data_IF_407136818400
#
_entry.id   IF_407136818400
#
_cell.length_a   1.000
_cell.length_b   1.000
_cell.length_c   1.000
_cell.angle_alpha   90.00
_cell.angle_beta   90.00
_cell.angle_gamma   90.00
#
_symmetry.space_group_name_H-M   'P 1'
#
loop_
_entity.id
_entity.type
_entity.pdbx_description
1 polymer ?
#
# COMPACT_ATOMS: atom_id res chain seq x y z
N UNK A 1 27.61 -18.24 20.28
CA UNK A 1 27.26 -16.67 21.71
C UNK A 1 26.18 -16.39 22.02
N UNK A 2 25.30 -16.27 20.83
CA UNK A 2 23.50 -16.06 20.79
C UNK A 2 22.85 -16.76 21.54
N UNK A 3 23.00 -17.69 21.91
CA UNK A 3 21.90 -18.76 22.67
C UNK A 3 21.66 -19.17 23.76
N UNK A 4 23.33 -18.45 24.32
CA UNK A 4 22.96 -18.80 26.32
C UNK A 4 22.14 -17.28 26.70
N UNK A 5 21.62 -16.07 26.01
CA UNK A 5 21.59 -15.08 26.70
C UNK A 5 19.49 -14.76 26.15
N UNK A 6 19.01 -16.40 25.81
CA UNK A 6 17.35 -16.63 25.77
C UNK A 6 17.08 -15.89 26.77
N UNK A 7 16.04 -14.80 27.08
CA UNK A 7 15.10 -15.10 28.27
C UNK A 7 14.45 -15.59 28.41
N UNK A 8 14.44 -16.61 29.87
CA UNK A 8 12.88 -17.89 30.14
C UNK A 8 12.28 -16.94 29.52
N UNK A 9 11.13 -18.52 29.44
CA UNK A 9 10.21 -18.01 28.44
C UNK A 9 9.13 -16.83 29.17
N UNK A 10 8.69 -17.09 30.62
CA UNK A 10 7.73 -15.97 31.00
C UNK A 10 8.14 -14.59 30.77
N UNK A 11 9.78 -14.11 30.62
CA UNK A 11 10.45 -12.78 30.60
C UNK A 11 10.36 -12.60 28.86
N UNK A 12 10.34 -13.92 27.92
CA UNK A 12 9.85 -13.64 26.75
C UNK A 12 8.44 -13.16 26.40
N UNK A 13 7.60 -13.63 27.31
CA UNK A 13 6.23 -13.37 26.95
C UNK A 13 6.35 -11.69 26.77
N UNK A 14 6.21 -11.83 28.64
CA UNK A 14 6.55 -10.25 29.05
C UNK A 14 7.44 -9.03 27.79
N UNK A 15 8.79 -9.80 27.53
CA UNK A 15 9.31 -8.71 26.19
C UNK A 15 8.38 -8.32 25.06
N UNK A 16 7.84 -9.95 24.67
CA UNK A 16 6.72 -9.64 23.62
C UNK A 16 5.47 -9.23 23.39
N UNK A 17 4.95 -8.61 24.66
CA UNK A 17 3.52 -8.41 25.11
C UNK A 17 3.99 -6.75 25.28
N UNK A 18 5.20 -6.46 26.02
CA UNK A 18 5.34 -5.10 25.82
C UNK A 18 5.55 -4.48 24.60
N UNK A 19 6.79 -5.13 23.52
CA UNK A 19 6.39 -4.92 22.50
C UNK A 19 5.87 -3.92 21.41
N UNK A 20 5.10 -5.17 21.71
CA UNK A 20 3.17 -5.37 20.71
C UNK A 20 2.76 -3.92 21.20
N UNK A 21 2.71 -3.88 22.60
CA UNK A 21 1.88 -2.45 23.20
C UNK A 21 2.50 -0.99 22.68
N UNK A 22 3.72 -1.19 22.85
CA UNK A 22 4.80 -0.26 22.04
C UNK A 22 4.81 0.20 20.67
N UNK A 23 4.86 -1.00 20.14
CA UNK A 23 3.95 -0.71 18.41
C UNK A 23 2.85 -0.16 18.38
N UNK A 24 2.02 -0.78 19.25
CA UNK A 24 0.38 -0.03 18.72
C UNK A 24 0.31 1.57 19.10
N UNK A 25 1.00 1.80 20.30
CA UNK A 25 0.78 3.08 20.78
C UNK A 25 1.73 4.28 19.67
N UNK A 26 2.62 3.55 19.11
CA UNK A 26 3.23 4.24 17.99
C UNK A 26 2.72 4.58 16.46
N UNK A 27 2.87 2.87 16.14
CA UNK A 27 2.08 3.17 14.95
C UNK A 27 0.47 3.13 14.54
N UNK A 28 -0.37 3.05 15.18
CA UNK A 28 -1.78 3.41 15.58
C UNK A 28 -1.62 4.53 14.92
N UNK A 29 -1.63 5.99 15.53
CA UNK A 29 -1.66 7.15 15.65
C UNK A 29 -1.20 7.76 14.53
N UNK A 30 0.04 7.25 14.05
CA UNK A 30 0.89 7.54 12.81
C UNK A 30 -0.16 7.18 11.47
N UNK A 31 -0.61 5.99 11.14
CA UNK A 31 -1.39 5.20 10.65
C UNK A 31 -2.68 6.49 9.97
N UNK A 32 -3.37 6.47 11.57
CA UNK A 32 -4.77 7.05 11.60
C UNK A 32 -4.25 8.41 10.72
N UNK A 33 -3.50 9.29 11.16
CA UNK A 33 -3.03 10.53 11.11
C UNK A 33 -2.57 10.63 9.24
N UNK A 34 -1.81 9.94 8.66
CA UNK A 34 -1.30 9.81 7.14
C UNK A 34 -2.67 9.43 6.32
N UNK A 35 -2.83 8.43 6.68
CA UNK A 35 -4.38 7.62 6.39
C UNK A 35 -5.69 8.87 6.14
N UNK A 36 -5.77 9.42 7.37
CA UNK A 36 -6.93 10.11 6.75
C UNK A 36 -6.58 11.69 5.97
N UNK A 37 -5.12 12.08 6.11
CA UNK A 37 -4.67 13.04 5.20
C UNK A 37 -4.49 12.67 3.61
N UNK A 38 -3.97 11.40 3.52
CA UNK A 38 -4.64 10.77 2.22
C UNK A 38 -5.47 10.96 1.66
N UNK A 39 -6.40 10.41 3.15
CA UNK A 39 -8.18 10.11 2.29
C UNK A 39 -8.41 11.50 1.74
N UNK A 40 -8.47 12.82 2.64
CA UNK A 40 -9.19 13.89 2.47
C UNK A 40 -7.94 14.34 1.10
N UNK A 41 -6.86 14.43 0.88
CA UNK A 41 -6.30 14.31 -0.58
C UNK A 41 -6.52 13.41 -1.83
N UNK A 42 -7.17 12.43 -1.77
CA UNK A 42 -7.16 11.59 -3.08
C UNK A 42 -8.93 12.46 -2.77
N UNK A 43 -9.51 12.22 -1.72
CA UNK A 43 -11.04 12.74 -2.06
C UNK A 43 -11.29 14.52 -2.81
N UNK A 44 -10.45 15.11 -1.97
CA UNK A 44 -11.12 16.64 -2.22
C UNK A 44 -10.00 17.28 -3.67
N UNK A 45 -8.77 16.57 -3.79
CA UNK A 45 -7.91 16.86 -4.62
C UNK A 45 -7.32 16.61 -5.70
N UNK A 46 -6.75 17.08 -6.79
CA UNK A 46 -6.52 16.28 -8.02
C UNK A 46 -5.19 15.44 -8.35
N UNK A 47 -4.78 15.73 -6.98
CA UNK A 47 -2.96 15.12 -6.66
C UNK A 47 -2.69 14.06 -7.30
N UNK A 48 -3.92 13.10 -6.87
CA UNK A 48 -3.46 11.52 -7.45
C UNK A 48 -3.98 11.43 -8.78
N UNK A 49 -5.19 12.24 -9.43
CA UNK A 49 -5.32 12.26 -11.05
C UNK A 49 -4.18 12.51 -11.62
N UNK A 50 -2.82 13.43 -11.06
CA UNK A 50 -1.93 13.42 -11.52
C UNK A 50 -0.77 12.83 -11.95
N UNK A 51 -0.82 12.30 -10.78
CA UNK A 51 0.27 11.53 -10.28
C UNK A 51 -0.39 9.86 -11.36
N UNK A 52 -1.77 9.68 -11.15
CA UNK A 52 -1.94 8.56 -12.09
C UNK A 52 -1.92 8.27 -13.27
N UNK A 53 -1.63 9.96 -13.83
CA UNK A 53 -2.06 9.96 -15.36
C UNK A 53 -0.88 9.02 -16.22
N UNK A 54 0.64 8.91 -15.82
CA UNK A 54 1.22 7.80 -16.72
C UNK A 54 0.91 6.43 -16.27
N UNK A 55 -0.04 6.08 -15.49
CA UNK A 55 -0.21 4.60 -15.46
C UNK A 55 -1.49 3.94 -16.13
N UNK A 56 -2.21 5.61 -16.21
CA UNK A 56 -3.58 5.60 -17.64
C UNK A 56 -3.26 4.41 -19.30
N UNK A 57 -2.03 5.21 -19.98
CA UNK A 57 -2.21 4.46 -20.93
C UNK A 57 -1.38 2.99 -21.14
N UNK A 58 -0.45 2.70 -20.12
CA UNK A 58 -0.53 1.58 -19.65
C UNK A 58 -1.74 0.37 -19.19
N UNK A 59 -2.48 0.65 -18.32
CA UNK A 59 -4.06 0.30 -18.40
C UNK A 59 -4.96 0.02 -19.62
N UNK A 60 -4.60 1.50 -20.22
CA UNK A 60 -5.31 1.06 -22.04
C UNK A 60 -4.81 -0.11 -22.68
N UNK A 61 -3.71 -0.12 -22.60
CA UNK A 61 -3.01 -1.02 -23.51
C UNK A 61 -2.99 -2.49 -23.00
N UNK A 62 -3.21 -2.89 -21.47
CA UNK A 62 -3.90 -3.67 -20.83
C UNK A 62 -4.94 -4.47 -21.14
N UNK A 63 -5.79 -3.62 -22.01
CA UNK A 63 -7.66 -3.46 -22.06
C UNK A 63 -8.53 -3.65 -20.59
N UNK A 64 -8.08 -2.83 -19.30
CA UNK A 64 -8.18 -2.29 -18.35
C UNK A 64 -9.53 -1.63 -18.58
N UNK A 65 -10.94 -1.91 -18.25
CA UNK A 65 -11.94 -1.18 -18.32
C UNK A 65 -11.85 0.10 -17.10
N UNK A 66 -12.07 0.96 -17.43
CA UNK A 66 -12.41 2.27 -16.62
C UNK A 66 -10.88 2.79 -16.22
N UNK A 67 -9.98 2.60 -16.96
CA UNK A 67 -8.48 2.55 -16.85
C UNK A 67 -7.82 4.11 -16.07
N UNK A 68 -8.80 5.03 -16.39
CA UNK A 68 -8.63 6.65 -15.40
C UNK A 68 -8.74 6.04 -13.90
N UNK A 69 -9.66 5.65 -13.44
CA UNK A 69 -10.40 5.53 -12.20
C UNK A 69 -9.87 4.21 -11.64
N UNK A 70 -8.95 3.31 -12.44
CA UNK A 70 -8.03 2.09 -11.95
C UNK A 70 -6.77 3.01 -11.73
N UNK A 71 -6.42 3.81 -12.42
CA UNK A 71 -4.63 4.58 -12.30
C UNK A 71 -4.91 5.44 -11.49
N UNK A 72 -5.85 6.25 -10.79
CA UNK A 72 -5.76 7.10 -9.71
C UNK A 72 -5.70 6.31 -8.34
N UNK A 73 -7.03 5.21 -8.39
CA UNK A 73 -6.59 4.40 -7.25
C UNK A 73 -5.37 3.87 -6.48
N UNK A 74 -4.96 2.57 -7.90
CA UNK A 74 -3.52 2.40 -7.75
C UNK A 74 -2.67 3.25 -6.98
N UNK A 75 -2.61 4.63 -7.30
CA UNK A 75 -1.48 5.33 -6.71
C UNK A 75 -1.86 5.65 -5.08
N UNK A 76 -2.89 6.09 -5.40
CA UNK A 76 -2.95 6.21 -3.45
C UNK A 76 -3.39 4.93 -2.68
N UNK A 77 -2.82 3.90 -3.07
CA UNK A 77 -2.06 2.59 -2.67
C UNK A 77 -0.86 2.84 -2.13
N UNK A 78 0.04 3.86 -2.58
CA UNK A 78 1.19 4.26 -1.80
C UNK A 78 0.71 4.93 -0.46
N UNK A 79 -0.26 5.48 -0.37
CA UNK A 79 -0.60 5.98 1.33
C UNK A 79 -1.22 5.31 1.92
N UNK A 80 -2.23 4.29 1.27
CA UNK A 80 -2.88 3.22 2.12
C UNK A 80 -3.14 2.33 1.54
N UNK A 81 -3.55 1.05 2.04
CA UNK A 81 -3.04 -0.37 1.62
C UNK A 81 -4.83 -0.39 1.16
N UNK A 82 -5.65 -0.27 2.19
CA UNK A 82 -6.97 -0.49 2.10
C UNK A 82 -7.74 0.92 1.09
N UNK A 83 -7.73 2.03 0.92
CA UNK A 83 -7.95 2.97 0.50
C UNK A 83 -8.50 2.85 -1.27
N UNK A 84 -7.12 2.24 -1.72
CA UNK A 84 -7.96 1.78 -3.30
C UNK A 84 -8.96 1.03 -3.68
N UNK A 85 -9.48 -0.11 -2.59
CA UNK A 85 -10.08 -1.38 -2.37
C UNK A 85 -11.38 -0.46 -2.16
N UNK A 86 -11.53 0.22 -1.47
CA UNK A 86 -13.18 1.49 -0.64
C UNK A 86 -13.57 2.17 -1.57
N UNK A 87 -12.32 2.51 -2.45
CA UNK A 87 -12.55 3.93 -3.65
C UNK A 87 -13.31 3.14 -4.93
N UNK A 88 -12.39 2.39 -5.44
CA UNK A 88 -12.73 1.55 -6.75
C UNK A 88 -14.00 0.79 -6.23
N UNK A 89 -14.55 0.80 -5.19
CA UNK A 89 -15.80 -0.22 -4.96
C UNK A 89 -17.02 0.60 -5.64
N UNK A 90 -16.93 1.94 -6.38
CA UNK A 90 -18.04 2.51 -6.63
C UNK A 90 -18.46 1.85 -8.53
N UNK A 91 -17.14 1.94 -8.93
CA UNK A 91 -16.76 1.39 -10.59
C UNK A 91 -17.64 0.14 -10.54
N UNK A 92 -18.74 0.14 -11.82
CA UNK A 92 -19.42 -1.24 -11.61
C UNK A 92 -18.66 -2.07 -12.56
N UNK A 93 -17.40 -1.98 -13.13
CA UNK A 93 -16.65 -3.11 -13.48
C UNK A 93 -16.18 -3.90 -12.76
N UNK A 94 -16.46 -5.50 -12.31
CA UNK A 94 -16.04 -6.25 -11.95
C UNK A 94 -14.42 -6.89 -11.70
N UNK A 95 -13.95 -6.47 -13.33
CA UNK A 95 -12.59 -7.30 -13.51
C UNK A 95 -11.42 -5.80 -13.04
N UNK A 96 -12.14 -4.48 -13.81
CA UNK A 96 -11.32 -3.22 -12.89
C UNK A 96 -11.33 -3.49 -10.95
N UNK A 97 -12.61 -3.81 -10.31
CA UNK A 97 -12.55 -3.75 -9.15
C UNK A 97 -11.46 -4.86 -8.62
N UNK A 98 -11.68 -6.04 -9.16
CA UNK A 98 -10.54 -7.09 -8.60
C UNK A 98 -9.18 -6.92 -9.21
N UNK A 99 -8.26 -6.27 -9.90
CA UNK A 99 -7.34 -5.81 -10.47
C UNK A 99 -6.54 -4.70 -9.50
N UNK A 100 -7.58 -3.88 -8.82
CA UNK A 100 -7.47 -2.57 -7.64
C UNK A 100 -7.41 -3.31 -6.56
N UNK A 101 -7.76 -4.43 -6.05
CA UNK A 101 -8.42 -4.42 -4.93
C UNK A 101 -6.98 -6.17 -5.10
N UNK A 102 -6.43 -6.73 -5.79
CA UNK A 102 -5.43 -8.16 -5.85
C UNK A 102 -4.20 -7.16 -5.44
N UNK A 103 -3.95 -5.76 -6.49
CA UNK A 103 -3.04 -5.07 -6.29
C UNK A 103 -2.41 -4.10 -5.13
N UNK A 104 -3.96 -3.90 -4.41
CA UNK A 104 -3.81 -3.53 -3.23
C UNK A 104 -3.18 -3.82 -2.48
N UNK A 105 -3.52 -5.41 -2.32
CA UNK A 105 -2.77 -6.32 -1.09
C UNK A 105 -1.70 -6.68 -1.21
N UNK A 106 -0.83 -6.79 -2.93
CA UNK A 106 0.19 -7.17 -3.23
C UNK A 106 1.82 -5.94 -3.04
N UNK A 107 0.82 -4.86 -2.86
CA UNK A 107 1.48 -4.04 -2.24
C UNK A 107 2.18 -3.72 -1.09
N UNK A 108 3.20 -4.46 -0.62
CA UNK A 108 3.72 -4.53 0.55
C UNK A 108 4.40 -3.04 0.63
N UNK A 109 4.30 -1.95 0.18
CA UNK A 109 5.02 -0.58 1.14
C UNK A 109 3.94 0.37 0.99
N UNK A 110 3.58 0.96 1.98
CA UNK A 110 2.74 1.92 1.99
C UNK A 110 3.06 2.85 3.33
N UNK A 111 3.02 4.52 2.72
CA UNK A 111 3.53 5.53 3.57
C UNK A 111 3.02 5.10 4.88
N UNK A 112 2.00 4.85 5.59
CA UNK A 112 1.26 4.59 6.37
C UNK A 112 2.16 3.27 7.56
N UNK A 113 2.58 2.81 7.10
CA UNK A 113 3.29 1.30 8.16
C UNK A 113 4.99 1.70 8.07
N UNK A 114 5.22 1.76 6.61
CA UNK A 114 6.86 1.82 6.50
C UNK A 114 7.19 2.67 6.84
N UNK A 115 6.57 4.19 6.53
CA UNK A 115 6.88 5.25 6.73
C UNK A 115 7.59 5.69 8.90
N UNK A 116 6.48 5.33 9.22
CA UNK A 116 6.89 5.14 10.92
C UNK A 116 7.95 3.85 11.33
N UNK A 117 8.16 2.95 10.73
CA UNK A 117 9.09 2.39 10.66
C UNK A 117 10.97 2.39 10.21
N UNK A 118 10.63 3.14 9.42
CA UNK A 118 11.14 3.40 8.88
C UNK A 118 12.28 4.58 9.03
N UNK A 119 11.23 5.56 9.70
CA UNK A 119 11.80 7.16 10.20
C UNK A 119 12.50 6.56 11.78
N UNK A 120 11.86 5.47 11.95
CA UNK A 120 12.41 4.93 13.49
C UNK A 120 13.80 4.28 13.36
N UNK A 121 14.37 3.36 12.25
CA UNK A 121 14.76 2.48 12.11
C UNK A 121 16.30 2.89 11.23
N UNK A 122 17.00 2.42 11.71
CA UNK A 122 18.21 2.81 11.02
C UNK A 122 18.96 2.68 9.53
N UNK A 123 17.63 2.30 8.28
CA UNK A 123 17.58 1.70 7.28
C UNK A 123 17.38 2.87 6.39
N UNK A 124 18.89 3.55 6.22
CA UNK A 124 18.64 4.56 5.61
C UNK A 124 17.91 4.86 3.83
N UNK A 125 16.86 4.54 3.89
CA UNK A 125 15.64 4.58 2.75
C UNK A 125 14.54 5.87 2.80
N UNK A 126 15.35 7.30 2.08
CA UNK A 126 14.31 8.28 1.97
C UNK A 126 13.27 7.96 1.28
N UNK A 127 11.98 8.69 1.83
CA UNK A 127 10.08 8.55 0.88
C UNK A 127 10.31 8.62 -0.41
N UNK A 128 11.76 9.12 -1.41
CA UNK A 128 11.59 9.00 -2.81
C UNK A 128 11.81 7.63 -3.31
N UNK A 129 13.37 6.84 -2.45
CA UNK A 129 13.01 5.71 -2.84
C UNK A 129 12.17 4.92 -2.47
N UNK A 130 11.19 4.55 -1.58
CA UNK A 130 10.41 4.21 -1.28
C UNK A 130 8.97 4.10 -2.51
N UNK A 131 8.51 5.66 -2.76
CA UNK A 131 7.93 5.36 -3.91
C UNK A 131 8.34 4.99 -5.19
N UNK A 132 9.52 5.29 -5.17
CA UNK A 132 10.41 4.09 -6.85
C UNK A 132 10.42 2.18 -6.51
N UNK A 133 10.21 2.34 -5.51
CA UNK A 133 10.06 0.96 -5.10
C UNK A 133 8.63 0.26 -5.44
N UNK A 134 8.04 1.39 -4.90
CA UNK A 134 5.95 0.93 -5.05
C UNK A 134 5.71 1.24 -6.46
N UNK A 135 6.70 2.31 -7.23
CA UNK A 135 6.61 1.95 -8.53
C UNK A 135 6.60 0.67 -9.46
N UNK A 136 8.13 0.54 -9.25
CA UNK A 136 8.48 -1.13 -9.66
C UNK A 136 7.79 -1.95 -9.26
N UNK A 137 7.45 -2.23 -7.79
CA UNK A 137 6.66 -3.92 -7.95
C UNK A 137 5.00 -3.47 -8.44
N UNK A 138 4.58 -2.13 -8.31
CA UNK A 138 3.20 -2.20 -9.32
C UNK A 138 3.70 -2.60 -10.37
N UNK A 139 4.40 -2.09 -11.36
CA UNK A 139 4.49 -2.53 -12.54
C UNK A 139 5.28 -3.93 -13.08
N UNK A 140 5.49 -4.49 -11.87
CA UNK A 140 5.70 -5.82 -12.36
C UNK A 140 4.60 -6.56 -11.70
N UNK A 141 3.95 -6.42 -11.00
CA UNK A 141 2.97 -7.19 -10.36
C UNK A 141 1.54 -6.64 -11.23
N UNK A 142 1.22 -5.43 -12.01
CA UNK A 142 -0.09 -5.04 -12.37
C UNK A 142 0.11 -6.05 -13.58
N UNK A 143 0.95 -6.70 -14.52
CA UNK A 143 0.75 -7.37 -15.85
C UNK A 143 0.22 -8.76 -15.31
N UNK A 144 0.94 -9.36 -14.06
CA UNK A 144 0.45 -10.49 -13.79
C UNK A 144 -0.88 -10.59 -13.20
N UNK A 145 -1.37 -10.13 -12.48
CA UNK A 145 -2.43 -9.62 -11.87
C UNK A 145 -3.45 -9.59 -13.28
N UNK A 146 -3.33 -8.46 -14.28
CA UNK A 146 -4.65 -8.06 -14.97
C UNK A 146 -4.39 -9.85 -16.39
N UNK A 147 -3.55 -10.30 -17.06
CA UNK A 147 -3.52 -11.60 -17.35
C UNK A 147 -4.59 -12.26 -16.48
N UNK A 148 -4.05 -12.65 -15.34
CA UNK A 148 -5.09 -13.19 -14.42
C UNK A 148 -6.82 -13.14 -14.19
N UNK A 149 -7.07 -11.91 -14.23
CA UNK A 149 -8.29 -10.88 -14.16
C UNK A 149 -8.89 -11.10 -15.87
N UNK A 150 -8.40 -11.34 -17.04
CA UNK A 150 -8.93 -11.95 -18.08
C UNK A 150 -9.22 -13.27 -18.10
N UNK A 151 -8.73 -14.20 -17.24
CA UNK A 151 -9.01 -15.06 -17.10
C UNK A 151 -10.09 -15.98 -16.52
N UNK A 152 -10.78 -15.10 -15.57
CA UNK A 152 -11.52 -14.61 -14.81
C UNK A 152 -13.12 -14.29 -14.91
N UNK A 153 -12.63 -13.16 -15.62
CA UNK A 153 -13.72 -12.44 -16.40
C UNK A 153 -13.47 -11.78 -18.06
#
# INVERSE_FOLDING_TARGET
LTAYRAPGFKQYMVTAFKTVMDMWLVVIPVVMTVGTLATILATYTPIFTWIGLPFVPLLELLQVPEAQAASETMIIGFADMFLPSILIESVENSMTQFIVGVLSVCQLIYLSEVGGVILGSKIPVGLGKLFAIFLIRTLITLPIIVLVAHLFF
#
